data_IF_274419964884
#
_entry.id   IF_274419964884
#
_cell.length_a   1.000
_cell.length_b   1.000
_cell.length_c   1.000
_cell.angle_alpha   90.00
_cell.angle_beta   90.00
_cell.angle_gamma   90.00
#
_symmetry.space_group_name_H-M   'P 1'
#
loop_
_entity.id
_entity.type
_entity.pdbx_description
1 polymer ?
#
# COMPACT_ATOMS: atom_id res chain seq x y z
N UNK A 1 -15.93 4.65 8.88
CA UNK A 1 -14.59 4.06 8.56
C UNK A 1 -14.62 2.98 9.51
N UNK A 2 -14.00 1.65 9.10
CA UNK A 2 -13.58 0.29 9.62
C UNK A 2 -12.10 0.93 9.67
N UNK A 3 -11.35 -0.22 10.85
CA UNK A 3 -10.07 -0.68 10.79
C UNK A 3 -10.03 -1.98 10.44
N UNK A 4 -9.45 -2.28 9.69
CA UNK A 4 -8.82 -3.60 9.03
C UNK A 4 -7.30 -3.99 9.62
N UNK A 5 -7.09 -5.13 10.60
CA UNK A 5 -6.18 -5.75 10.58
C UNK A 5 -5.27 -6.84 9.63
N UNK A 6 -4.51 -6.36 9.29
CA UNK A 6 -3.58 -7.44 7.99
C UNK A 6 -3.36 -8.36 8.49
N UNK A 7 -2.55 -8.35 9.80
CA UNK A 7 -2.08 -9.69 10.56
C UNK A 7 -3.04 -10.05 11.29
N UNK A 8 -3.63 -9.24 11.85
CA UNK A 8 -4.53 -10.38 13.20
C UNK A 8 -5.85 -10.32 12.13
N UNK A 9 -6.27 -10.94 11.73
CA UNK A 9 -7.90 -11.79 10.89
C UNK A 9 -9.00 -11.90 12.52
N UNK A 10 -8.67 -12.66 13.60
CA UNK A 10 -9.81 -12.30 14.47
C UNK A 10 -10.19 -10.89 14.81
N UNK A 11 -8.82 -9.94 15.12
CA UNK A 11 -9.60 -8.79 15.26
C UNK A 11 -10.59 -7.87 13.94
N UNK A 12 -9.62 -8.32 13.23
CA UNK A 12 -10.45 -7.92 11.96
C UNK A 12 -12.38 -8.06 11.53
N UNK A 13 -12.18 -8.80 11.60
CA UNK A 13 -13.87 -10.11 12.14
C UNK A 13 -14.53 -9.06 13.20
N UNK A 14 -13.72 -8.97 14.28
CA UNK A 14 -14.62 -8.58 15.71
C UNK A 14 -14.91 -6.89 14.95
N UNK A 15 -14.24 -5.91 14.19
CA UNK A 15 -14.80 -4.78 13.60
C UNK A 15 -15.48 -5.23 12.82
N UNK A 16 -15.45 -6.28 11.60
CA UNK A 16 -16.64 -5.94 11.05
C UNK A 16 -18.54 -6.47 12.10
N UNK A 17 -17.61 -7.64 12.57
CA UNK A 17 -18.66 -7.39 13.69
C UNK A 17 -19.90 -6.58 14.29
N UNK A 18 -18.78 -5.53 14.38
CA UNK A 18 -19.04 -4.69 15.12
C UNK A 18 -19.77 -3.49 14.20
N UNK A 19 -19.35 -3.15 13.27
CA UNK A 19 -19.72 -2.34 11.74
C UNK A 19 -21.34 -3.02 11.59
N UNK A 20 -21.03 -4.05 11.23
CA UNK A 20 -22.57 -4.92 10.53
C UNK A 20 -23.00 -6.17 11.34
N UNK A 21 -23.80 -6.01 12.97
CA UNK A 21 -24.09 -6.69 13.72
C UNK A 21 -25.13 -7.69 13.30
N UNK A 22 -26.10 -7.05 12.06
CA UNK A 22 -27.30 -7.82 11.84
C UNK A 22 -26.91 -8.67 10.57
N UNK A 23 -25.92 -8.95 10.64
CA UNK A 23 -25.36 -9.87 9.30
C UNK A 23 -24.88 -11.36 9.85
N UNK A 24 -25.46 -12.46 9.32
CA UNK A 24 -25.02 -13.88 10.12
C UNK A 24 -23.76 -13.60 10.28
N UNK A 25 -22.96 -14.31 10.97
CA UNK A 25 -21.47 -14.63 10.98
C UNK A 25 -20.62 -15.44 9.79
N UNK A 26 -21.45 -16.40 8.84
CA UNK A 26 -20.79 -16.73 7.66
C UNK A 26 -20.15 -15.04 6.60
N UNK A 27 -21.60 -13.93 6.57
CA UNK A 27 -21.57 -13.26 5.83
C UNK A 27 -20.55 -12.07 6.66
N UNK A 28 -20.57 -12.31 7.54
CA UNK A 28 -19.40 -11.60 8.12
C UNK A 28 -18.05 -11.88 8.16
N UNK A 29 -18.00 -12.78 7.80
CA UNK A 29 -16.51 -13.61 7.72
C UNK A 29 -15.74 -13.61 6.00
N UNK A 30 -17.28 -13.43 5.51
CA UNK A 30 -17.11 -13.39 3.98
C UNK A 30 -16.50 -11.86 3.88
N UNK A 31 -16.69 -10.98 4.30
CA UNK A 31 -16.95 -9.40 4.12
C UNK A 31 -15.27 -9.18 4.82
N UNK A 32 -15.23 -9.68 5.93
CA UNK A 32 -14.03 -9.66 6.52
C UNK A 32 -12.81 -9.93 5.64
N UNK A 33 -12.99 -11.28 4.87
CA UNK A 33 -12.14 -11.82 3.77
C UNK A 33 -11.71 -10.61 2.79
N UNK A 34 -12.84 -10.36 2.06
CA UNK A 34 -12.91 -9.63 1.15
C UNK A 34 -11.69 -8.38 1.39
N UNK A 35 -12.42 -7.90 2.33
CA UNK A 35 -11.64 -6.17 2.59
C UNK A 35 -10.24 -6.88 2.93
N UNK A 36 -9.51 -7.71 3.81
CA UNK A 36 -8.52 -8.32 3.93
C UNK A 36 -7.83 -8.46 2.67
N UNK A 37 -8.08 -9.23 1.68
CA UNK A 37 -7.98 -9.06 0.41
C UNK A 37 -7.59 -8.22 -0.44
N UNK A 38 -8.44 -7.29 -0.36
CA UNK A 38 -8.43 -5.76 -0.85
C UNK A 38 -7.37 -4.72 -0.24
N UNK A 39 -7.14 -5.30 1.06
CA UNK A 39 -5.28 -4.45 1.24
C UNK A 39 -4.42 -5.35 1.42
N UNK A 40 -4.66 -6.42 1.35
CA UNK A 40 -3.27 -7.09 1.14
C UNK A 40 -2.96 -7.49 -0.15
N UNK A 41 -3.42 -7.40 -1.43
CA UNK A 41 -3.53 -7.15 -2.99
C UNK A 41 -3.58 -5.96 -3.11
N UNK A 42 -3.45 -4.60 -2.27
CA UNK A 42 -2.96 -3.54 -2.68
C UNK A 42 -2.62 -3.22 -4.23
N UNK A 43 -3.19 -2.53 -4.65
CA UNK A 43 -2.41 -1.99 -6.14
C UNK A 43 -1.95 -0.53 -5.85
N UNK A 44 -0.36 -0.68 -6.68
CA UNK A 44 0.43 0.08 -6.55
C UNK A 44 -0.02 1.25 -7.62
N UNK A 45 -0.05 2.69 -6.92
CA UNK A 45 -0.26 3.70 -8.33
C UNK A 45 0.64 4.50 -8.10
N UNK A 46 1.43 4.77 -9.84
CA UNK A 46 2.57 5.65 -9.94
C UNK A 46 2.09 6.02 -11.43
N UNK A 47 2.06 7.66 -11.46
CA UNK A 47 2.06 8.44 -12.17
C UNK A 47 0.61 7.91 -13.24
N UNK A 48 -0.57 7.94 -12.42
CA UNK A 48 -1.98 7.51 -13.02
C UNK A 48 -2.07 6.11 -13.54
N UNK A 49 -0.32 5.19 -13.16
CA UNK A 49 -0.90 3.56 -13.74
C UNK A 49 -0.82 3.11 -12.34
N UNK A 50 -2.28 2.37 -12.53
CA UNK A 50 -1.89 1.03 -11.55
C UNK A 50 -1.31 -0.09 -11.95
N UNK A 51 -0.27 -0.66 -11.14
CA UNK A 51 0.30 -1.78 -10.98
C UNK A 51 -0.27 -2.95 -9.87
N UNK A 52 -0.61 -3.97 -10.16
CA UNK A 52 -1.26 -5.43 -9.64
C UNK A 52 -0.34 -6.29 -8.91
N UNK A 53 0.09 -6.41 -7.87
CA UNK A 53 1.23 -7.49 -7.39
C UNK A 53 0.57 -9.04 -7.46
N UNK A 54 1.62 -9.85 -8.04
CA UNK A 54 2.54 -10.22 -8.41
C UNK A 54 3.02 -9.69 -10.20
N UNK A 55 1.81 -9.47 -10.73
CA UNK A 55 2.23 -9.61 -12.09
C UNK A 55 3.00 -8.71 -12.74
N UNK A 56 2.39 -6.94 -12.31
CA UNK A 56 3.05 -5.59 -12.78
C UNK A 56 4.74 -5.28 -12.27
N UNK A 57 5.30 -6.35 -11.49
CA UNK A 57 6.62 -5.75 -10.85
C UNK A 57 7.78 -5.57 -11.86
N UNK A 58 7.45 -5.68 -12.56
CA UNK A 58 8.69 -5.51 -13.79
C UNK A 58 8.02 -4.10 -14.09
N UNK A 59 7.15 -4.23 -14.25
CA UNK A 59 6.57 -2.50 -15.12
C UNK A 59 6.70 -1.95 -14.37
N UNK A 60 6.47 -1.99 -12.63
CA UNK A 60 6.62 -0.81 -11.81
C UNK A 60 8.11 -0.40 -11.68
N UNK A 61 8.68 -1.61 -11.68
CA UNK A 61 10.58 -1.48 -10.63
C UNK A 61 11.26 -0.90 -12.57
N UNK A 62 10.77 -0.88 -13.35
CA UNK A 62 12.02 -0.25 -14.55
C UNK A 62 11.69 1.06 -14.80
N UNK A 63 10.18 1.64 -14.10
CA UNK A 63 9.35 2.84 -13.41
C UNK A 63 10.39 4.03 -12.72
N UNK A 64 10.24 2.95 -11.80
CA UNK A 64 11.17 3.25 -10.19
C UNK A 64 12.20 3.64 -10.75
N UNK A 65 12.94 2.90 -11.43
CA UNK A 65 14.73 2.81 -11.87
C UNK A 65 14.97 3.80 -12.49
N UNK A 66 14.24 4.61 -13.60
CA UNK A 66 14.55 5.54 -14.25
C UNK A 66 13.65 7.09 -13.17
N UNK A 67 13.48 6.92 -12.33
CA UNK A 67 13.41 8.22 -11.47
C UNK A 67 13.81 8.06 -9.95
N UNK A 68 14.40 6.75 -9.57
CA UNK A 68 16.06 6.73 -9.09
C UNK A 68 17.10 7.35 -9.30
N UNK A 69 17.34 7.26 -10.82
CA UNK A 69 18.29 7.69 -11.65
C UNK A 69 18.49 8.76 -11.47
N UNK A 70 17.30 9.70 -11.96
CA UNK A 70 17.02 11.22 -12.34
C UNK A 70 17.20 11.79 -10.96
N UNK A 71 16.81 11.54 -9.60
CA UNK A 71 16.91 11.82 -8.64
C UNK A 71 18.41 11.62 -7.88
N UNK A 72 19.18 10.39 -8.34
CA UNK A 72 20.71 9.97 -8.32
C UNK A 72 21.66 11.49 -8.97
N UNK A 73 21.70 11.78 -10.15
CA UNK A 73 22.26 12.78 -11.12
C UNK A 73 21.85 13.92 -10.76
N UNK A 74 20.59 14.45 -9.67
CA UNK A 74 20.15 15.98 -9.16
C UNK A 74 21.17 15.94 -7.98
N UNK A 75 21.07 14.53 -7.37
CA UNK A 75 22.09 14.50 -6.03
C UNK A 75 23.64 14.66 -6.48
N UNK A 76 24.06 14.25 -7.95
CA UNK A 76 25.58 13.97 -7.60
C UNK A 76 26.69 15.42 -8.61
N UNK A 77 25.19 16.09 -9.31
CA UNK A 77 25.15 17.14 -9.36
C UNK A 77 25.35 18.26 -8.03
N UNK A 78 24.96 17.98 -7.01
CA UNK A 78 24.92 18.78 -6.01
C UNK A 78 23.80 19.50 -5.87
N UNK A 79 22.52 19.43 -6.72
CA UNK A 79 21.35 20.04 -6.53
C UNK A 79 20.44 19.12 -5.47
N UNK A 80 19.28 20.14 -4.61
CA UNK A 80 18.73 19.66 -3.97
C UNK A 80 17.69 19.50 -4.77
N UNK A 81 16.75 17.83 -4.85
CA UNK A 81 15.74 17.28 -5.38
C UNK A 81 14.56 18.17 -5.18
N UNK A 82 13.48 18.73 -6.54
CA UNK A 82 13.24 19.88 -6.34
C UNK A 82 11.40 18.59 -6.01
N UNK A 83 11.47 19.47 -5.04
CA UNK A 83 9.68 19.02 -4.17
C UNK A 83 8.70 17.99 -5.32
N UNK A 84 8.62 17.48 -6.27
CA UNK A 84 7.33 17.44 -7.04
C UNK A 84 7.31 15.63 -7.19
N UNK A 85 8.70 15.13 -7.53
CA UNK A 85 9.42 13.83 -7.35
C UNK A 85 9.31 12.99 -6.42
N UNK A 86 9.41 13.57 -5.41
CA UNK A 86 9.71 12.21 -4.41
C UNK A 86 9.34 13.56 -2.99
N UNK A 87 8.76 13.23 -1.95
CA UNK A 87 9.01 13.99 -0.44
C UNK A 87 10.29 13.09 0.18
N UNK A 88 11.56 13.95 -0.22
CA UNK A 88 12.72 13.61 -0.01
C UNK A 88 12.78 14.44 1.88
N UNK A 89 11.94 13.39 2.44
CA UNK A 89 12.72 13.63 4.47
C UNK A 89 14.31 13.40 4.26
N UNK A 90 15.13 14.27 4.76
CA UNK A 90 16.52 14.49 5.19
C UNK A 90 16.74 12.58 5.57
N UNK A 91 17.44 12.08 5.08
CA UNK A 91 18.93 11.05 5.25
C UNK A 91 19.83 11.50 4.53
N UNK A 92 20.96 11.62 4.96
CA UNK A 92 22.27 11.24 4.47
C UNK A 92 22.28 9.50 3.38
N UNK A 93 22.80 9.21 2.22
CA UNK A 93 23.37 8.14 1.82
C UNK A 93 22.49 7.28 1.39
N UNK A 94 20.99 7.66 1.38
CA UNK A 94 19.87 6.82 0.63
C UNK A 94 18.78 7.62 0.00
N UNK A 95 18.21 7.30 -1.21
CA UNK A 95 17.11 7.69 -1.81
C UNK A 95 15.84 7.37 -1.48
N UNK A 96 15.14 7.97 -0.83
CA UNK A 96 13.40 7.63 -0.87
C UNK A 96 12.60 7.37 -1.65
N UNK A 97 11.94 6.30 -2.09
CA UNK A 97 11.04 6.72 -3.05
C UNK A 97 9.75 6.41 -1.74
N UNK A 98 8.76 7.08 -2.48
CA UNK A 98 7.35 6.37 -2.30
C UNK A 98 6.76 6.23 -2.94
N UNK A 99 5.89 4.88 -2.94
CA UNK A 99 4.54 4.32 -3.62
C UNK A 99 3.62 4.21 -3.13
N UNK A 100 3.01 4.99 -3.54
CA UNK A 100 1.00 5.19 -2.69
C UNK A 100 0.07 3.52 -3.51
N UNK A 101 -0.57 3.64 -2.56
CA UNK A 101 -1.40 1.94 -2.49
C UNK A 101 -2.82 2.77 -2.99
N UNK A 102 -3.78 1.63 -3.44
CA UNK A 102 -4.94 1.53 -3.24
C UNK A 102 -5.46 0.65 -3.24
N UNK A 103 -6.64 0.24 -2.31
CA UNK A 103 -7.44 -1.36 -2.35
C UNK A 103 -7.83 -1.63 -3.69
N UNK A 104 -7.34 -3.02 -3.69
CA UNK A 104 -8.08 -3.78 -4.70
C UNK A 104 -9.14 -4.41 -4.97
N UNK A 105 -9.96 -3.86 -5.80
CA UNK A 105 -11.18 -4.09 -5.30
C UNK A 105 -12.03 -5.05 -6.07
N UNK A 106 -11.30 -5.33 -7.38
CA UNK A 106 -11.34 -6.76 -8.02
C UNK A 106 -10.91 -8.00 -7.03
N UNK A 107 -9.45 -8.04 -6.13
CA UNK A 107 -9.66 -8.87 -5.80
C UNK A 107 -10.32 -9.49 -4.30
N UNK A 108 -11.15 -8.38 -3.93
CA UNK A 108 -12.08 -8.30 -2.87
C UNK A 108 -13.64 -8.99 -3.39
N UNK A 109 -13.46 -8.14 -4.52
CA UNK A 109 -15.49 -8.45 -4.95
C UNK A 109 -15.25 -10.02 -5.71
N UNK A 110 -14.11 -10.18 -5.96
CA UNK A 110 -13.63 -12.11 -6.85
C UNK A 110 -14.06 -12.69 -5.51
N UNK A 111 -13.89 -12.36 -4.68
CA UNK A 111 -14.51 -13.44 -3.36
C UNK A 111 -15.80 -13.60 -2.62
N UNK A 112 -16.87 -12.63 -3.48
CA UNK A 112 -17.61 -11.69 -2.98
C UNK A 112 -18.40 -12.52 -4.28
N UNK A 113 -18.44 -13.11 -5.32
CA UNK A 113 -19.02 -13.52 -6.10
C UNK A 113 -20.54 -14.17 -6.15
N UNK A 114 -21.40 -13.22 -6.79
CA UNK A 114 -22.68 -14.02 -6.00
C UNK A 114 -23.24 -13.87 -5.24
N UNK A 115 -22.98 -12.82 -4.55
CA UNK A 115 -23.64 -12.26 -3.43
C UNK A 115 -22.95 -10.47 -3.41
N UNK A 116 -24.34 -10.59 -4.02
CA UNK A 116 -24.14 -8.65 -4.47
C UNK A 116 -24.56 -7.87 -3.46
N UNK A 117 -25.81 -8.24 -2.25
CA UNK A 117 -25.66 -7.51 -1.06
C UNK A 117 -24.11 -7.68 -0.55
N UNK A 118 -23.62 -8.55 -0.35
CA UNK A 118 -21.94 -8.37 0.50
C UNK A 118 -21.60 -7.13 -0.53
N UNK A 119 -21.14 -7.38 -1.57
CA UNK A 119 -20.55 -6.61 -2.60
C UNK A 119 -20.50 -5.10 -2.67
N UNK A 120 -22.09 -5.06 -2.36
CA UNK A 120 -22.86 -3.59 -2.10
C UNK A 120 -21.75 -3.09 -0.71
N UNK A 121 -22.49 -3.52 0.18
CA UNK A 121 -21.58 -3.47 1.45
C UNK A 121 -20.09 -3.45 1.43
N UNK A 122 -18.79 -4.06 0.85
CA UNK A 122 -18.01 -3.91 0.36
C UNK A 122 -17.62 -3.21 -0.28
N UNK A 123 -18.22 -2.33 -1.15
CA UNK A 123 -18.10 -1.18 -2.21
C UNK A 123 -18.55 -0.10 -0.96
N UNK A 124 -19.16 0.31 -0.20
CA UNK A 124 -19.94 1.18 0.79
C UNK A 124 -18.63 1.37 1.61
N UNK A 125 -18.21 0.32 2.36
CA UNK A 125 -17.25 0.34 3.03
C UNK A 125 -15.79 1.06 2.80
N UNK A 126 -15.46 0.40 1.41
CA UNK A 126 -13.78 1.10 0.83
C UNK A 126 -14.70 2.51 0.70
N UNK A 127 -15.57 3.17 -0.31
CA UNK A 127 -16.46 4.46 0.08
C UNK A 127 -16.06 5.25 0.80
N UNK A 128 -16.56 4.80 2.43
CA UNK A 128 -16.31 5.16 3.41
C UNK A 128 -15.13 5.80 3.70
N UNK A 129 -14.05 4.71 3.56
CA UNK A 129 -12.64 4.66 4.17
C UNK A 129 -12.12 3.71 4.90
N UNK A 130 -11.28 2.95 4.37
CA UNK A 130 -11.33 1.60 5.28
C UNK A 130 -9.54 1.83 6.07
N UNK A 131 -9.00 1.74 6.79
CA UNK A 131 -8.03 1.60 7.87
C UNK A 131 -7.50 0.66 7.52
N UNK A 132 -6.12 0.28 6.70
CA UNK A 132 -5.80 -0.96 6.95
C UNK A 132 -4.69 -0.73 7.98
N UNK A 133 -4.09 -1.58 8.60
CA UNK A 133 -3.22 -1.99 10.23
C UNK A 133 -2.49 -2.83 9.64
N UNK A 134 -1.37 -2.42 8.76
CA UNK A 134 -0.56 -3.90 8.59
C UNK A 134 1.01 -3.56 9.04
N UNK A 135 1.89 -4.94 9.17
CA UNK A 135 3.29 -5.19 9.32
C UNK A 135 4.27 -4.91 8.33
N UNK A 136 5.22 -4.37 8.00
CA UNK A 136 5.74 -3.74 7.03
C UNK A 136 5.73 -4.92 5.65
N UNK A 137 6.10 -6.23 6.74
CA UNK A 137 6.17 -7.52 5.36
C UNK A 137 4.74 -8.28 5.10
N UNK A 138 3.53 -7.55 5.30
CA UNK A 138 2.16 -8.20 5.03
C UNK A 138 1.51 -7.59 3.79
N UNK A 139 2.58 -6.16 3.06
CA UNK A 139 2.27 -6.05 1.70
C UNK A 139 3.34 -6.12 0.99
N UNK A 140 2.39 -7.16 -0.10
CA UNK A 140 3.88 -7.66 -1.13
C UNK A 140 4.54 -6.53 -1.95
N UNK A 141 4.04 -5.60 -2.28
CA UNK A 141 4.79 -4.52 -2.89
C UNK A 141 5.81 -3.98 -1.80
N UNK A 142 6.31 -3.66 -0.53
CA UNK A 142 6.80 -3.55 0.18
C UNK A 142 7.59 -4.24 0.44
N UNK A 143 7.29 -6.07 0.62
CA UNK A 143 8.57 -6.54 0.79
C UNK A 143 9.23 -6.99 -0.90
N UNK A 144 8.76 -6.84 -1.73
CA UNK A 144 9.45 -6.63 -2.56
C UNK A 144 10.26 -5.42 -2.97
N UNK A 145 9.92 -4.47 -2.89
CA UNK A 145 10.63 -3.57 -3.37
C UNK A 145 12.25 -3.20 -2.25
N UNK A 146 11.69 -3.45 -0.83
CA UNK A 146 12.89 -3.43 0.02
C UNK A 146 13.91 -4.65 -0.09
N UNK A 147 13.61 -5.63 -1.05
CA UNK A 147 14.49 -6.77 -1.57
C UNK A 147 14.75 -6.78 -3.14
N UNK A 148 14.31 -5.79 -3.94
CA UNK A 148 14.63 -5.60 -5.17
C UNK A 148 16.65 -4.47 -5.00
N UNK A 149 17.11 -5.62 -6.28
CA UNK A 149 18.04 -5.57 -6.28
C UNK A 149 18.08 -4.30 -7.55
N UNK A 150 18.46 -3.11 -7.36
CA UNK A 150 18.56 -2.36 -7.62
C UNK A 150 19.17 -1.49 -8.93
N UNK A 151 20.39 -2.38 -8.20
CA UNK A 151 22.04 -2.01 -9.16
C UNK A 151 21.85 -2.65 -10.39
N UNK A 152 21.30 -4.10 -10.08
CA UNK A 152 20.74 -4.90 -11.02
C UNK A 152 19.53 -4.85 -11.89
N UNK A 153 18.61 -3.79 -11.52
CA UNK A 153 17.43 -3.74 -12.15
C UNK A 153 17.83 -2.48 -13.33
N UNK A 154 18.64 -1.67 -13.00
CA UNK A 154 19.32 -0.29 -13.75
C UNK A 154 20.72 -0.88 -14.40
N UNK A 155 20.66 -1.76 -14.45
CA UNK A 155 22.42 -2.11 -15.16
C UNK A 155 23.36 -1.57 -14.58
N UNK A 156 23.74 -0.99 -13.30
CA UNK A 156 24.53 -0.96 -12.52
C UNK A 156 24.45 1.03 -12.67
N UNK A 157 23.40 1.37 -13.09
CA UNK A 157 23.84 3.03 -13.15
C UNK A 157 23.21 3.41 -11.34
N UNK A 158 22.52 3.01 -10.69
CA UNK A 158 21.65 3.02 -9.52
C UNK A 158 22.69 2.59 -8.42
N UNK A 159 23.96 3.78 -7.88
CA UNK A 159 24.94 2.88 -6.92
C UNK A 159 24.75 3.23 -5.26
N UNK A 160 23.50 4.28 -5.15
CA UNK A 160 22.92 4.77 -4.00
C UNK A 160 22.59 3.49 -3.32
N UNK A 161 22.11 3.25 -1.90
CA UNK A 161 21.04 2.85 -1.12
C UNK A 161 19.74 3.20 -1.54
N UNK A 162 18.82 2.66 -2.28
CA UNK A 162 17.36 2.88 -2.16
C UNK A 162 16.64 2.44 -1.67
N UNK A 163 15.48 3.14 -0.24
CA UNK A 163 14.75 3.07 0.79
C UNK A 163 13.35 3.18 0.15
N UNK A 164 12.99 2.21 0.03
CA UNK A 164 11.40 2.53 -0.67
C UNK A 164 10.11 2.58 1.06
N UNK A 165 9.28 3.30 0.68
CA UNK A 165 8.45 3.26 1.38
C UNK A 165 7.08 3.41 1.07
N UNK A 166 5.69 2.25 0.90
CA UNK A 166 4.46 1.60 0.55
C UNK A 166 3.80 2.62 1.49
N UNK A 167 2.64 2.97 1.02
CA UNK A 167 1.84 4.02 1.87
C UNK A 167 0.03 3.80 1.02
N UNK A 168 -0.92 3.58 1.97
CA UNK A 168 -2.42 3.53 1.30
C UNK A 168 -2.42 4.99 1.30
N UNK A 169 -2.86 5.55 0.42
CA UNK A 169 -3.11 7.19 -0.16
C UNK A 169 -4.40 7.14 -0.71
N UNK A 170 -5.31 6.56 -1.75
CA UNK A 170 -6.55 6.50 -2.46
C UNK A 170 -7.65 5.45 -1.80
N UNK A 171 -8.35 6.21 -1.41
CA UNK A 171 -9.61 5.58 -0.76
C UNK A 171 -9.61 4.86 0.71
N UNK A 172 -8.39 4.33 0.98
CA UNK A 172 -7.35 4.09 2.08
C UNK A 172 -6.92 4.50 3.05
N UNK A 173 -6.85 4.95 4.43
CA UNK A 173 -5.68 5.22 5.53
C UNK A 173 -4.92 3.72 5.83
N UNK A 174 -3.07 3.80 5.78
CA UNK A 174 -2.63 3.09 5.82
C UNK A 174 -1.82 3.28 7.28
N UNK A 175 -1.87 2.32 8.30
CA UNK A 175 -1.83 2.77 9.59
C UNK A 175 -0.42 1.16 10.12
N UNK A 176 0.87 1.71 9.40
CA UNK A 176 1.93 0.87 10.01
C UNK A 176 2.16 0.02 11.40
N UNK A 177 1.82 -1.14 11.51
CA UNK A 177 2.18 -1.95 13.21
C UNK A 177 3.78 -1.39 13.68
N UNK A 178 4.10 -0.80 14.85
CA UNK A 178 5.52 -0.70 15.21
C UNK A 178 6.01 0.43 14.72
N UNK A 179 5.41 1.08 13.62
CA UNK A 179 5.66 2.71 13.58
C UNK A 179 5.07 3.63 14.24
N UNK A 180 5.89 3.71 15.45
CA UNK A 180 5.55 4.96 16.33
C UNK A 180 4.86 6.18 15.77
N UNK A 181 3.69 6.31 15.86
CA UNK A 181 2.96 7.41 14.84
C UNK A 181 3.02 8.30 16.37
N UNK A 182 3.77 9.09 16.63
CA UNK A 182 3.79 10.31 17.44
C UNK A 182 2.10 10.99 17.12
N UNK A 183 1.34 10.56 17.39
CA UNK A 183 -0.08 10.49 17.34
C UNK A 183 -0.42 12.03 17.22
N UNK A 184 -0.85 12.94 16.24
CA UNK A 184 -1.06 14.20 15.58
C UNK A 184 -1.93 14.51 16.90
N UNK A 185 -1.88 15.03 18.21
CA UNK A 185 -2.67 16.10 18.68
C UNK A 185 -3.14 16.84 18.02
N UNK A 186 -4.67 16.79 17.62
CA UNK A 186 -5.68 18.01 17.43
C UNK A 186 -5.31 18.45 18.15
N UNK A 187 -4.97 19.78 18.91
CA UNK A 187 -5.70 20.68 19.85
C UNK A 187 -6.27 21.27 18.94
#
# INVERSE_FOLDING_TARGET
MITIHLTKLETALEQVKKAHPKLNPADQAMLTTALVLAGRHAVAVHEDKAYSWPDDYKGLTVKLSKEIEAVQSQLDEGKKPVKKTAKVVEAEDAIPVNVDLKPNYEAGESQLEGRDDLQALFSDALQEGVEYVYAGNDIGWQWALDRANWPTISDDTITRKVKVKVRFAEGAVGSELGAATKAKRRR
#
